data_IF_298411355614
#
_entry.id   IF_298411355614
#
_cell.length_a   1.000
_cell.length_b   1.000
_cell.length_c   1.000
_cell.angle_alpha   90.00
_cell.angle_beta   90.00
_cell.angle_gamma   90.00
#
_symmetry.space_group_name_H-M   'P 1'
#
loop_
_entity.id
_entity.type
_entity.pdbx_description
1 polymer ?
#
# COMPACT_ATOMS: atom_id res chain seq x y z
N UNK A 1 17.92 14.88 -9.05
CA UNK A 1 16.42 14.88 -9.23
C UNK A 1 16.49 15.23 -11.27
N UNK A 2 16.75 13.70 -11.58
CA UNK A 2 16.67 13.63 -13.09
C UNK A 2 15.38 13.25 -13.46
N UNK A 3 15.44 13.04 -14.88
CA UNK A 3 14.18 12.49 -15.17
C UNK A 3 13.75 11.03 -14.87
N UNK A 4 14.75 10.44 -14.77
CA UNK A 4 14.68 9.15 -14.55
C UNK A 4 14.25 9.22 -12.61
N UNK A 5 14.56 9.61 -12.03
CA UNK A 5 14.37 9.89 -10.56
C UNK A 5 12.88 10.29 -10.63
N UNK A 6 12.38 11.07 -11.39
CA UNK A 6 10.67 11.43 -11.47
C UNK A 6 10.30 10.19 -12.00
N UNK A 7 10.48 9.84 -13.07
CA UNK A 7 9.33 8.54 -13.21
C UNK A 7 9.37 7.50 -12.26
N UNK A 8 10.75 7.45 -11.97
CA UNK A 8 10.38 6.31 -10.98
C UNK A 8 9.96 6.65 -9.65
N UNK A 9 9.58 7.80 -8.95
CA UNK A 9 8.68 8.38 -8.08
C UNK A 9 7.15 8.55 -8.56
N UNK A 10 7.01 8.82 -9.70
CA UNK A 10 5.39 8.78 -10.29
C UNK A 10 5.12 7.31 -10.64
N UNK A 11 5.92 6.09 -10.52
CA UNK A 11 5.55 5.11 -10.49
C UNK A 11 5.39 4.31 -9.41
N UNK A 12 6.27 4.45 -8.47
CA UNK A 12 6.26 4.02 -6.92
C UNK A 12 4.87 4.66 -6.12
N UNK A 13 4.50 5.61 -6.38
CA UNK A 13 3.37 6.71 -6.07
C UNK A 13 2.23 5.94 -6.71
N UNK A 14 2.38 5.63 -7.80
CA UNK A 14 0.72 4.62 -8.59
C UNK A 14 0.83 3.93 -7.78
N UNK A 15 1.75 2.64 -7.33
CA UNK A 15 2.07 1.90 -7.54
C UNK A 15 1.05 1.63 -5.98
N UNK A 16 1.72 2.35 -4.74
CA UNK A 16 1.57 2.72 -3.28
C UNK A 16 -0.61 3.06 -3.72
N UNK A 17 -0.40 4.08 -4.58
CA UNK A 17 -2.33 4.20 -5.03
C UNK A 17 -2.82 3.12 -4.94
N UNK A 18 -2.64 2.28 -5.64
CA UNK A 18 -3.18 1.13 -6.39
C UNK A 18 -3.20 -0.06 -4.79
N UNK A 19 -2.11 -0.05 -4.60
CA UNK A 19 -2.45 -0.82 -2.84
C UNK A 19 -3.31 -0.67 -2.25
N UNK A 20 -3.71 1.02 -2.19
CA UNK A 20 -4.47 1.36 -0.83
C UNK A 20 -6.06 1.46 -1.54
N UNK A 21 -6.18 1.65 -2.98
CA UNK A 21 -7.47 1.60 -3.28
C UNK A 21 -8.07 -0.38 -3.50
N UNK A 22 -7.16 -1.07 -3.58
CA UNK A 22 -7.19 -2.62 -3.61
C UNK A 22 -7.72 -3.18 -2.25
N UNK A 23 -7.33 -2.29 -1.13
CA UNK A 23 -7.33 -3.03 -0.07
C UNK A 23 -8.31 -1.96 1.06
N UNK A 24 -8.75 -0.88 0.20
CA UNK A 24 -9.77 0.32 1.02
C UNK A 24 -11.27 -0.52 1.38
N UNK A 25 -11.54 -1.05 0.45
CA UNK A 25 -12.68 -1.65 0.99
C UNK A 25 -12.47 -2.86 1.76
N UNK A 26 -11.53 -3.62 1.85
CA UNK A 26 -11.41 -4.78 3.09
C UNK A 26 -11.25 -4.25 4.36
N UNK A 27 -10.83 -3.02 3.93
CA UNK A 27 -10.48 -1.89 5.64
C UNK A 27 -11.61 -1.39 6.08
N UNK A 28 -12.57 -0.69 5.04
CA UNK A 28 -14.04 -0.89 5.74
C UNK A 28 -14.95 -1.47 6.05
N UNK A 29 -14.59 -2.38 5.60
CA UNK A 29 -15.88 -4.31 5.31
C UNK A 29 -15.27 -5.07 7.11
N UNK A 30 -14.12 -5.20 7.19
CA UNK A 30 -13.21 -6.20 7.84
C UNK A 30 -13.93 -6.39 9.26
N UNK A 31 -14.27 -5.35 10.14
CA UNK A 31 -15.48 -5.04 11.01
C UNK A 31 -16.59 -5.97 11.23
N UNK A 32 -17.08 -6.15 9.97
CA UNK A 32 -18.31 -7.01 9.62
C UNK A 32 -18.39 -8.40 8.96
N UNK A 33 -17.18 -8.77 9.06
CA UNK A 33 -17.12 -10.02 8.59
C UNK A 33 -17.26 -11.41 10.02
N UNK A 34 -17.70 -12.41 9.70
CA UNK A 34 -17.38 -13.54 10.74
C UNK A 34 -15.98 -13.45 11.23
N UNK A 35 -15.87 -13.99 12.32
CA UNK A 35 -14.38 -14.53 13.25
C UNK A 35 -13.54 -14.77 12.27
N UNK A 36 -13.63 -15.53 11.64
CA UNK A 36 -12.69 -16.25 10.67
C UNK A 36 -11.98 -15.96 10.02
N UNK A 37 -13.08 -15.34 8.78
CA UNK A 37 -12.72 -14.21 7.59
C UNK A 37 -11.93 -13.15 8.21
N UNK A 38 -12.45 -12.14 9.78
CA UNK A 38 -12.17 -10.78 10.19
C UNK A 38 -10.46 -10.65 10.39
N UNK A 39 -10.37 -12.23 10.75
CA UNK A 39 -8.48 -12.59 10.76
C UNK A 39 -8.01 -12.44 9.67
N UNK A 40 -8.52 -13.44 8.02
CA UNK A 40 -7.56 -13.13 6.92
C UNK A 40 -7.32 -11.90 6.47
N UNK A 41 -8.31 -11.09 6.26
CA UNK A 41 -8.81 -9.60 6.31
C UNK A 41 -7.98 -8.74 6.99
N UNK A 42 -7.31 -9.04 8.71
CA UNK A 42 -6.70 -7.82 8.96
C UNK A 42 -5.17 -8.55 8.80
N UNK A 43 -5.08 -9.95 8.48
CA UNK A 43 -3.49 -10.21 7.87
C UNK A 43 -3.17 -9.60 6.55
N UNK A 44 -4.59 -9.66 5.66
CA UNK A 44 -4.09 -8.79 4.48
C UNK A 44 -3.91 -7.35 4.34
N UNK A 45 -4.78 -6.78 5.65
CA UNK A 45 -4.28 -5.49 5.83
C UNK A 45 -3.08 -5.07 6.40
N UNK A 46 -2.51 -5.53 7.23
CA UNK A 46 -1.13 -5.72 7.66
C UNK A 46 -0.23 -5.81 6.49
N UNK A 47 -0.07 -6.38 5.28
CA UNK A 47 0.80 -7.09 4.60
C UNK A 47 0.63 -5.90 3.69
N UNK A 48 -0.58 -5.33 2.98
CA UNK A 48 -0.29 -4.16 2.53
C UNK A 48 0.23 -3.21 3.10
N UNK A 49 -0.04 -2.48 4.43
CA UNK A 49 0.29 -1.67 5.00
C UNK A 49 2.19 -1.72 4.92
N UNK A 50 2.52 -2.90 5.38
CA UNK A 50 4.20 -3.23 4.79
C UNK A 50 4.60 -2.64 3.93
N UNK A 51 3.77 -3.28 2.88
CA UNK A 51 4.24 -3.19 1.07
C UNK A 51 3.83 -1.62 1.22
N UNK A 52 3.05 -0.61 1.41
CA UNK A 52 3.42 0.97 1.28
C UNK A 52 3.91 1.81 2.02
N UNK A 53 4.35 1.20 3.11
CA UNK A 53 5.68 1.92 3.90
C UNK A 53 6.80 1.26 3.13
N UNK A 54 7.33 0.25 2.57
CA UNK A 54 8.66 0.26 2.02
C UNK A 54 8.23 0.76 0.78
N UNK A 55 7.59 0.86 -0.12
CA UNK A 55 7.32 1.71 -1.44
C UNK A 55 7.47 3.16 -1.06
N UNK A 56 7.02 3.67 -0.06
CA UNK A 56 7.24 4.76 0.53
C UNK A 56 8.76 5.42 0.76
N UNK A 57 9.09 4.51 1.51
CA UNK A 57 11.03 4.49 1.67
C UNK A 57 11.66 4.68 0.89
N UNK A 58 11.10 3.88 -0.52
CA UNK A 58 11.95 3.69 -1.56
C UNK A 58 12.12 5.14 -2.15
N UNK A 59 10.50 5.48 -2.52
CA UNK A 59 10.41 7.13 -3.28
C UNK A 59 11.26 7.82 -2.25
N UNK A 60 10.95 7.88 -1.18
CA UNK A 60 11.52 8.78 -0.84
C UNK A 60 13.69 8.76 -0.58
N UNK A 61 14.03 7.40 -0.67
CA UNK A 61 15.04 7.31 -0.96
C UNK A 61 15.58 7.99 -2.28
N UNK A 62 14.69 8.02 -3.42
CA UNK A 62 15.11 8.45 -4.77
C UNK A 62 14.97 10.18 -4.66
N UNK A 63 14.26 10.33 -3.89
CA UNK A 63 13.58 11.88 -3.67
C UNK A 63 15.03 12.93 -2.96
N UNK A 64 15.99 12.53 -2.12
CA UNK A 64 17.19 12.49 -1.93
C UNK A 64 18.17 12.77 -2.66
#
# INVERSE_FOLDING_TARGET
>A
MDEIDRELINLLSTKIGMLMEDHATIALTAGSLPTDQQKAAIDALAVASTKITNLAAAAQSVAE
#
